data_IF_357738641395
#
_entry.id   IF_357738641395
#
_cell.length_a   1.000
_cell.length_b   1.000
_cell.length_c   1.000
_cell.angle_alpha   90.00
_cell.angle_beta   90.00
_cell.angle_gamma   90.00
#
_symmetry.space_group_name_H-M   'P 1'
#
loop_
_entity.id
_entity.type
_entity.pdbx_description
1 polymer ?
#
# COMPACT_ATOMS: atom_id res chain seq x y z
N UNK A 1 -18.41 -59.31 -6.41
CA UNK A 1 -18.61 -58.11 -6.55
C UNK A 1 -17.95 -56.98 -5.53
N UNK A 2 -16.91 -56.52 -5.73
CA UNK A 2 -16.52 -55.59 -4.59
C UNK A 2 -16.81 -54.59 -5.33
N UNK A 3 -17.37 -53.16 -4.52
CA UNK A 3 -17.66 -51.96 -4.86
C UNK A 3 -16.31 -51.01 -4.71
N UNK A 4 -15.25 -51.15 -5.73
CA UNK A 4 -13.82 -50.19 -5.03
C UNK A 4 -14.40 -48.80 -4.98
N UNK A 5 -14.49 -48.11 -4.09
CA UNK A 5 -15.00 -46.72 -3.49
C UNK A 5 -13.28 -46.19 -4.23
N UNK A 6 -13.22 -45.25 -5.79
CA UNK A 6 -12.54 -44.84 -6.30
C UNK A 6 -11.97 -43.70 -4.71
N UNK A 7 -10.58 -43.64 -4.61
CA UNK A 7 -10.40 -42.80 -3.10
C UNK A 7 -10.65 -40.92 -4.56
N UNK A 8 -11.33 -40.19 -3.41
CA UNK A 8 -11.09 -38.67 -4.28
C UNK A 8 -9.89 -38.40 -5.05
N UNK A 9 -10.05 -37.65 -5.97
CA UNK A 9 -8.64 -37.13 -6.62
C UNK A 9 -7.83 -36.31 -5.89
N UNK A 10 -6.76 -36.64 -5.14
CA UNK A 10 -5.72 -35.60 -4.94
C UNK A 10 -5.18 -34.51 -5.59
N UNK A 11 -5.60 -33.36 -4.73
CA UNK A 11 -5.48 -31.81 -4.98
C UNK A 11 -3.63 -31.65 -5.44
N UNK A 12 -3.33 -31.67 -6.55
CA UNK A 12 -2.12 -31.95 -6.79
C UNK A 12 -1.78 -29.96 -6.74
N UNK A 13 -1.12 -29.23 -5.74
CA UNK A 13 -0.98 -28.31 -5.36
C UNK A 13 -0.32 -27.67 -6.10
N UNK A 14 1.07 -28.49 -6.25
CA UNK A 14 2.30 -27.43 -7.17
C UNK A 14 1.91 -27.61 -8.59
N UNK A 15 0.60 -28.36 -9.45
CA UNK A 15 0.30 -28.12 -10.71
C UNK A 15 -0.23 -26.98 -10.62
N UNK A 16 -1.16 -26.69 -9.45
CA UNK A 16 -1.96 -25.37 -9.27
C UNK A 16 -0.89 -24.11 -9.19
N UNK A 17 -0.41 -24.20 -8.42
CA UNK A 17 1.00 -23.24 -8.18
C UNK A 17 1.34 -22.75 -9.23
N UNK A 18 2.14 -23.79 -10.24
CA UNK A 18 2.99 -23.75 -11.53
C UNK A 18 1.94 -22.98 -12.78
N UNK A 19 0.33 -23.50 -12.86
CA UNK A 19 -0.23 -22.95 -13.57
C UNK A 19 -0.60 -21.68 -13.12
N UNK A 20 -0.59 -20.93 -12.34
CA UNK A 20 -0.73 -19.70 -11.65
C UNK A 20 0.33 -18.99 -11.77
N UNK A 21 1.43 -19.04 -11.99
CA UNK A 21 2.60 -18.42 -12.01
C UNK A 21 2.90 -18.47 -13.59
N UNK A 22 3.09 -19.43 -14.70
CA UNK A 22 2.84 -19.31 -15.68
C UNK A 22 1.24 -18.20 -16.57
N UNK A 23 0.20 -18.40 -15.76
CA UNK A 23 -0.65 -17.80 -16.58
C UNK A 23 -0.65 -16.06 -15.95
N UNK A 24 0.54 -15.58 -14.43
CA UNK A 24 0.71 -14.53 -14.35
C UNK A 24 2.04 -14.19 -15.51
N UNK A 25 2.86 -14.44 -15.74
CA UNK A 25 4.14 -14.34 -16.68
C UNK A 25 3.17 -13.98 -18.04
N UNK A 26 2.53 -14.61 -18.50
CA UNK A 26 2.21 -14.98 -19.83
C UNK A 26 1.19 -13.94 -20.18
N UNK A 27 0.52 -13.07 -19.03
CA UNK A 27 -0.59 -12.38 -19.32
C UNK A 27 -0.11 -10.78 -18.71
N UNK A 28 0.82 -10.65 -18.32
CA UNK A 28 1.62 -9.87 -17.14
C UNK A 28 2.47 -8.84 -18.13
N UNK A 29 3.67 -10.07 -19.03
CA UNK A 29 4.36 -9.18 -19.45
C UNK A 29 4.25 -9.55 -21.43
N UNK A 30 3.12 -10.24 -21.79
CA UNK A 30 2.25 -10.42 -22.72
C UNK A 30 2.72 -11.12 -23.30
N UNK A 31 3.35 -12.56 -22.88
CA UNK A 31 4.61 -13.70 -23.75
C UNK A 31 3.05 -15.13 -23.90
N UNK A 32 3.90 -15.41 -24.92
CA UNK A 32 3.01 -16.91 -25.01
C UNK A 32 2.53 -17.62 -24.17
N UNK A 33 1.47 -18.63 -23.80
CA UNK A 33 1.69 -19.85 -23.11
C UNK A 33 2.73 -20.72 -23.32
N UNK A 34 3.25 -20.83 -21.67
CA UNK A 34 4.58 -21.38 -21.82
C UNK A 34 4.64 -22.04 -20.55
N UNK A 35 5.15 -23.15 -20.20
CA UNK A 35 5.84 -23.76 -18.55
C UNK A 35 7.11 -22.37 -18.27
N UNK A 36 6.58 -21.25 -17.85
CA UNK A 36 7.48 -20.66 -16.95
C UNK A 36 8.64 -20.84 -15.91
N UNK A 37 7.85 -21.84 -15.11
CA UNK A 37 7.62 -22.14 -13.92
C UNK A 37 9.20 -22.90 -13.92
N UNK A 38 8.77 -24.11 -14.56
CA UNK A 38 9.64 -25.23 -14.61
C UNK A 38 11.63 -24.80 -15.13
N UNK A 39 11.35 -23.59 -15.71
CA UNK A 39 12.75 -23.23 -16.12
C UNK A 39 13.49 -22.17 -14.79
N UNK A 40 12.09 -21.49 -14.02
CA UNK A 40 12.66 -20.58 -13.43
C UNK A 40 13.93 -22.10 -11.95
N UNK A 41 15.13 -21.39 -11.43
CA UNK A 41 15.68 -22.10 -10.61
C UNK A 41 15.56 -21.79 -9.06
N UNK A 42 15.84 -22.33 -8.07
CA UNK A 42 15.74 -21.64 -6.39
C UNK A 42 16.39 -19.82 -6.53
N UNK A 43 16.97 -19.92 -7.09
CA UNK A 43 17.71 -18.35 -6.86
C UNK A 43 16.95 -17.42 -7.88
N UNK A 44 16.08 -17.89 -8.80
CA UNK A 44 15.49 -17.12 -9.92
C UNK A 44 14.07 -16.96 -8.51
N UNK A 45 13.54 -17.51 -8.20
CA UNK A 45 12.54 -17.72 -7.18
C UNK A 45 12.93 -16.87 -5.77
N UNK A 46 13.86 -16.94 -5.45
CA UNK A 46 14.56 -15.69 -4.54
C UNK A 46 14.46 -14.80 -5.05
N UNK A 47 15.05 -14.36 -6.13
CA UNK A 47 14.94 -12.97 -6.97
C UNK A 47 14.11 -12.23 -6.96
N UNK A 48 12.93 -13.04 -7.38
CA UNK A 48 11.62 -12.77 -7.66
C UNK A 48 10.97 -12.19 -6.24
N UNK A 49 11.31 -12.82 -5.71
CA UNK A 49 11.05 -12.11 -4.12
C UNK A 49 11.32 -10.87 -3.73
N UNK A 50 12.80 -10.95 -3.78
CA UNK A 50 13.41 -9.72 -3.78
C UNK A 50 12.89 -8.22 -4.59
N UNK A 51 12.39 -8.57 -5.70
CA UNK A 51 11.92 -7.66 -6.99
C UNK A 51 10.42 -7.36 -6.50
N UNK A 52 9.60 -7.74 -5.74
CA UNK A 52 8.78 -7.85 -5.05
C UNK A 52 8.64 -6.90 -4.13
N UNK A 53 9.27 -6.95 -3.23
CA UNK A 53 10.12 -6.38 -2.00
C UNK A 53 10.23 -4.32 -2.98
N UNK A 54 10.64 -4.51 -3.85
CA UNK A 54 11.17 -3.37 -4.19
C UNK A 54 10.16 -2.69 -5.13
N UNK A 55 9.25 -3.53 -5.76
CA UNK A 55 8.46 -3.15 -6.39
C UNK A 55 6.75 -2.53 -5.55
N UNK A 56 6.49 -3.36 -4.10
CA UNK A 56 5.64 -3.06 -3.28
C UNK A 56 6.50 -1.16 -2.78
N UNK A 57 7.69 -1.51 -2.50
CA UNK A 57 8.41 0.31 -1.99
C UNK A 57 7.92 1.14 -3.12
N UNK A 58 8.09 0.63 -4.48
CA UNK A 58 7.74 1.88 -5.36
C UNK A 58 6.17 1.99 -5.24
N UNK A 59 5.62 1.63 -5.34
CA UNK A 59 4.26 1.46 -5.34
C UNK A 59 3.90 1.82 -4.16
N UNK A 60 4.04 2.01 -2.37
CA UNK A 60 4.02 2.22 -1.72
C UNK A 60 4.60 4.06 -1.73
N UNK A 61 5.64 4.30 -2.34
CA UNK A 61 6.22 5.69 -2.30
C UNK A 61 4.73 6.78 -3.87
N UNK A 62 4.74 6.05 -4.89
CA UNK A 62 3.70 6.51 -5.46
C UNK A 62 2.67 6.75 -4.90
N UNK A 63 2.32 5.98 -4.18
CA UNK A 63 0.87 6.33 -2.66
C UNK A 63 0.74 7.35 -2.40
N UNK A 64 2.31 7.20 -1.95
CA UNK A 64 2.40 8.49 -0.83
C UNK A 64 2.47 9.92 -1.35
N UNK A 65 2.94 9.79 -2.82
CA UNK A 65 2.89 10.89 -3.40
C UNK A 65 1.91 11.75 -3.53
N UNK A 66 1.09 10.90 -4.50
CA UNK A 66 -0.13 11.10 -4.66
C UNK A 66 -1.14 11.80 -3.34
N UNK A 67 -0.87 10.81 -2.41
CA UNK A 67 -1.44 11.53 -0.75
C UNK A 67 -1.44 12.89 -0.84
N UNK A 68 0.30 13.01 -0.84
CA UNK A 68 0.64 14.34 -0.75
C UNK A 68 0.42 15.46 -1.49
N UNK A 69 -0.27 15.39 -2.94
CA UNK A 69 -1.17 16.08 -3.43
C UNK A 69 -2.06 16.19 -3.32
N UNK A 70 -3.43 15.26 -2.97
CA UNK A 70 -4.60 14.96 -2.79
C UNK A 70 -4.66 15.81 -1.41
N UNK A 71 -4.13 15.51 -0.34
CA UNK A 71 -4.07 16.25 0.76
C UNK A 71 -3.73 17.83 1.37
N UNK A 72 -2.74 17.90 -0.22
CA UNK A 72 -2.27 19.70 -0.11
C UNK A 72 -3.28 20.11 -0.88
N UNK A 73 -4.16 19.68 -1.49
CA UNK A 73 -5.65 20.18 -2.19
C UNK A 73 -6.67 20.25 -1.36
N UNK A 74 -7.08 19.17 -0.27
CA UNK A 74 -7.89 19.16 0.39
C UNK A 74 -7.85 20.29 1.63
N UNK A 75 -6.68 20.77 1.92
CA UNK A 75 -6.01 21.21 3.15
C UNK A 75 -5.56 22.72 2.61
N UNK A 76 -5.88 23.12 1.68
CA UNK A 76 -5.47 24.11 1.03
C UNK A 76 -3.98 24.14 0.64
N UNK A 77 -3.40 23.71 1.14
CA UNK A 77 -1.81 23.80 1.75
C UNK A 77 -0.97 24.49 0.84
N UNK A 78 -0.17 25.47 1.08
CA UNK A 78 0.89 26.25 0.45
C UNK A 78 1.81 25.35 -0.49
N UNK A 79 2.28 26.08 -1.53
CA UNK A 79 3.31 25.47 -2.21
C UNK A 79 4.47 25.54 -1.59
N UNK A 80 4.85 25.95 -1.02
CA UNK A 80 6.42 25.54 -0.34
C UNK A 80 5.95 24.21 0.52
N UNK A 81 4.97 24.40 1.50
CA UNK A 81 4.51 23.17 1.99
C UNK A 81 4.35 22.03 1.25
N UNK A 82 4.19 21.76 0.31
CA UNK A 82 3.51 21.08 -0.67
C UNK A 82 4.69 20.52 -1.20
N UNK A 83 6.05 21.24 -1.99
CA UNK A 83 6.79 21.06 -2.25
C UNK A 83 7.75 20.04 -1.33
N UNK A 84 7.93 20.59 0.17
CA UNK A 84 8.89 20.26 0.60
C UNK A 84 8.10 18.82 1.29
N UNK A 85 7.31 18.28 1.43
CA UNK A 85 6.70 17.44 1.74
C UNK A 85 6.91 15.99 0.71
N UNK A 86 6.69 16.96 -0.71
CA UNK A 86 6.65 15.62 -1.62
C UNK A 86 8.68 15.37 -1.89
N UNK A 87 9.16 16.71 -1.65
CA UNK A 87 10.91 16.46 -1.32
C UNK A 87 11.20 15.11 -0.06
N UNK A 88 10.40 15.35 0.82
CA UNK A 88 10.77 14.78 1.92
C UNK A 88 10.23 13.07 1.29
N UNK A 89 9.40 13.02 0.73
CA UNK A 89 9.21 11.75 0.54
C UNK A 89 9.73 10.98 -0.21
N UNK A 90 10.55 11.19 -1.47
CA UNK A 90 11.92 11.37 -2.05
C UNK A 90 12.69 10.93 -1.42
N UNK A 91 13.27 11.95 -0.84
CA UNK A 91 14.78 11.54 0.12
C UNK A 91 14.37 10.38 1.35
N UNK A 92 13.05 9.78 1.12
CA UNK A 92 12.96 8.79 2.35
C UNK A 92 13.47 7.78 1.86
N UNK A 93 14.43 6.70 2.71
CA UNK A 93 14.90 5.42 2.23
C UNK A 93 13.65 4.38 3.06
N UNK A 94 13.38 3.44 2.10
CA UNK A 94 11.98 2.67 2.60
C UNK A 94 12.09 1.27 3.22
N UNK A 95 12.48 1.75 4.66
CA UNK A 95 12.87 1.82 5.71
C UNK A 95 13.06 2.72 7.22
N UNK A 96 12.81 3.94 6.63
CA UNK A 96 13.27 5.07 7.36
C UNK A 96 12.23 5.05 8.59
N UNK A 97 12.62 5.33 10.25
CA UNK A 97 11.79 5.08 11.21
C UNK A 97 10.82 6.66 11.01
N UNK A 98 9.89 6.40 11.34
CA UNK A 98 8.57 7.57 11.16
C UNK A 98 7.18 7.02 10.89
N UNK A 99 6.13 8.36 10.92
CA UNK A 99 5.09 8.31 9.76
C UNK A 99 5.64 8.02 8.45
N UNK A 100 4.80 7.64 7.45
CA UNK A 100 5.21 7.46 6.02
C UNK A 100 4.85 9.61 5.67
N UNK A 101 4.61 10.51 6.22
CA UNK A 101 4.23 11.82 5.94
C UNK A 101 4.28 12.13 7.39
N UNK A 102 4.52 13.86 7.53
CA UNK A 102 4.73 13.88 8.68
C UNK A 102 4.56 15.70 8.46
N UNK A 103 3.22 16.25 8.61
CA UNK A 103 3.37 17.90 8.31
C UNK A 103 3.22 18.39 9.81
N UNK A 104 4.27 19.09 10.25
CA UNK A 104 4.11 19.88 12.06
C UNK A 104 4.04 21.53 11.53
N UNK A 105 3.85 21.82 10.04
CA UNK A 105 3.15 23.41 9.79
C UNK A 105 1.52 23.18 9.79
N UNK A 106 1.27 24.07 10.18
CA UNK A 106 -0.49 24.55 10.53
C UNK A 106 -1.17 24.46 8.79
N UNK A 107 -2.35 23.19 8.25
CA UNK A 107 -2.76 21.99 9.42
C UNK A 107 -1.81 21.10 9.51
N UNK A 108 -1.85 20.89 10.45
CA UNK A 108 -0.90 19.81 11.19
C UNK A 108 -1.36 18.30 10.65
N UNK A 109 -0.67 17.47 10.10
CA UNK A 109 -1.01 15.87 10.04
C UNK A 109 0.44 14.88 10.13
N UNK A 110 -0.42 14.07 10.46
CA UNK A 110 0.26 12.38 9.65
C UNK A 110 -0.02 11.77 9.47
N UNK A 111 0.70 10.39 9.07
CA UNK A 111 0.19 9.42 7.36
C UNK A 111 0.72 8.44 7.80
N UNK A 112 -0.14 7.21 7.68
CA UNK A 112 0.62 5.88 7.08
C UNK A 112 0.12 5.42 5.80
N UNK A 113 0.89 4.57 5.40
CA UNK A 113 0.32 4.04 3.82
C UNK A 113 0.87 2.79 3.58
N UNK A 114 -0.47 2.12 2.88
CA UNK A 114 -1.21 0.33 2.87
C UNK A 114 -0.95 0.50 1.70
N UNK A 115 0.13 -0.26 1.11
CA UNK A 115 -0.71 -0.76 -0.29
C UNK A 115 -0.73 -2.72 -0.42
N UNK A 116 -1.32 -2.75 0.58
CA UNK A 116 -1.89 -3.96 1.03
C UNK A 116 -3.34 -4.22 -0.25
N UNK A 117 -2.96 -5.53 -0.83
CA UNK A 117 -4.34 -6.28 -1.41
C UNK A 117 -4.84 -7.01 -0.62
N UNK A 118 -5.91 -7.70 -0.52
CA UNK A 118 -6.48 -8.44 0.25
C UNK A 118 -5.64 -10.04 -0.21
N UNK A 119 -5.67 -10.69 0.60
CA UNK A 119 -4.70 -12.13 0.18
C UNK A 119 -5.83 -13.07 -0.62
N UNK A 120 -5.30 -13.75 -1.37
CA UNK A 120 -5.98 -14.66 -2.33
C UNK A 120 -7.21 -14.32 -2.99
N UNK A 121 -7.18 -13.44 -3.36
CA UNK A 121 -8.47 -12.72 -4.61
C UNK A 121 -9.56 -12.06 -3.52
N UNK A 122 -9.75 -12.50 -2.35
CA UNK A 122 -10.93 -12.19 -1.59
C UNK A 122 -11.24 -10.79 -1.34
N UNK A 123 -12.24 -10.60 -0.16
CA UNK A 123 -12.72 -9.02 0.08
C UNK A 123 -12.40 -8.83 1.60
N UNK A 124 -11.30 -9.57 1.96
CA UNK A 124 -10.80 -9.34 3.82
C UNK A 124 -9.55 -9.46 3.76
N UNK A 125 -8.97 -8.50 4.49
CA UNK A 125 -7.54 -9.06 5.06
C UNK A 125 -7.26 -10.23 5.74
N UNK A 126 -5.84 -11.02 5.18
CA UNK A 126 -5.43 -11.93 6.41
C UNK A 126 -5.52 -11.53 7.59
N UNK A 127 -4.98 -12.39 9.47
CA UNK A 127 -4.95 -12.10 10.38
C UNK A 127 -3.36 -11.04 10.02
N UNK A 128 -2.60 -11.34 9.70
CA UNK A 128 -1.51 -10.50 9.55
C UNK A 128 -1.39 -9.31 9.07
N UNK A 129 -1.96 -9.47 8.08
CA UNK A 129 -2.59 -7.77 7.38
C UNK A 129 -3.36 -6.79 8.28
N UNK A 130 -4.42 -7.31 9.17
CA UNK A 130 -5.10 -6.81 10.34
C UNK A 130 -4.14 -6.29 11.18
N UNK A 131 -3.13 -7.48 11.57
CA UNK A 131 -2.81 -7.18 12.67
C UNK A 131 -1.77 -5.80 12.60
N UNK A 132 -1.36 -5.62 11.53
CA UNK A 132 -0.37 -4.60 10.80
C UNK A 132 -1.15 -3.36 10.27
N UNK A 133 -2.13 -3.40 9.95
CA UNK A 133 -3.07 -2.22 9.93
C UNK A 133 -3.15 -1.52 11.48
N UNK A 134 -3.84 -2.45 12.42
CA UNK A 134 -4.32 -1.95 13.44
C UNK A 134 -3.12 -1.46 14.42
N UNK A 135 -2.14 -1.82 14.50
CA UNK A 135 -0.56 -1.24 15.14
C UNK A 135 -0.86 -0.15 14.32
N UNK A 136 -0.62 0.30 13.11
CA UNK A 136 -0.73 1.66 12.48
C UNK A 136 -1.74 2.76 13.38
N UNK A 137 -2.91 2.29 13.27
CA UNK A 137 -3.73 2.81 13.23
C UNK A 137 -3.91 3.41 15.11
N UNK A 138 -2.79 2.41 15.93
CA UNK A 138 -2.82 2.53 17.18
C UNK A 138 -1.85 3.45 17.30
N UNK A 139 -0.73 3.58 16.11
CA UNK A 139 0.25 4.96 16.35
C UNK A 139 -0.09 5.59 15.68
N UNK A 140 -1.05 6.08 15.08
CA UNK A 140 -1.44 6.97 14.68
C UNK A 140 -3.04 7.67 15.46
N UNK A 141 -3.28 6.90 16.34
CA UNK A 141 -3.56 7.62 17.53
C UNK A 141 -2.98 8.06 19.32
N UNK A 142 -2.27 7.18 19.58
CA UNK A 142 -1.45 7.11 20.49
C UNK A 142 -0.23 7.72 20.49
N UNK A 143 0.26 7.69 19.61
CA UNK A 143 2.14 8.10 18.63
C UNK A 143 2.85 7.07 18.55
N UNK A 144 3.85 7.20 17.80
CA UNK A 144 4.76 6.05 18.13
C UNK A 144 6.16 5.73 18.92
N UNK A 145 6.27 5.08 19.49
CA UNK A 145 7.06 4.93 21.09
C UNK A 145 8.60 5.46 20.56
N UNK A 146 8.99 5.50 19.22
CA UNK A 146 10.28 6.54 18.67
C UNK A 146 10.11 7.00 17.65
N UNK A 147 8.49 7.71 17.65
CA UNK A 147 8.58 8.75 16.68
C UNK A 147 8.51 10.05 17.63
N UNK A 148 8.56 11.56 16.96
CA UNK A 148 8.57 12.54 17.78
C UNK A 148 7.00 12.44 18.91
N UNK A 149 6.54 12.67 19.75
CA UNK A 149 5.37 12.90 20.53
C UNK A 149 4.34 13.48 19.85
N UNK A 150 2.97 13.61 19.52
CA UNK A 150 2.33 14.49 19.08
C UNK A 150 1.14 15.44 20.59
N UNK A 151 2.20 16.68 20.21
CA UNK A 151 1.46 17.53 21.08
C UNK A 151 0.81 18.43 20.98
N UNK A 152 0.16 18.81 19.79
CA UNK A 152 -0.87 19.34 19.31
C UNK A 152 -1.67 19.05 18.40
N UNK A 153 -3.19 19.31 18.38
CA UNK A 153 -4.17 19.31 17.39
C UNK A 153 -3.67 18.73 16.13
N UNK A 154 -3.27 17.02 15.53
CA UNK A 154 -2.72 16.73 14.62
C UNK A 154 -4.13 15.60 13.87
N UNK A 155 -3.86 15.99 12.81
CA UNK A 155 -5.20 15.18 11.38
C UNK A 155 -4.45 14.17 11.45
N UNK A 156 -4.79 12.95 11.57
CA UNK A 156 -4.23 11.60 11.30
C UNK A 156 -4.87 10.57 10.23
N UNK A 157 -4.28 10.28 9.02
CA UNK A 157 -4.30 9.66 7.80
C UNK A 157 -3.92 8.02 7.70
N UNK A 158 -4.90 7.30 7.79
CA UNK A 158 -4.90 5.84 7.05
C UNK A 158 -4.94 5.39 5.75
N UNK A 159 -3.88 5.71 5.27
CA UNK A 159 -4.02 6.04 3.47
C UNK A 159 -3.93 4.42 2.85
N UNK A 160 -5.28 4.29 1.79
CA UNK A 160 -5.14 3.21 0.93
C UNK A 160 -4.99 2.96 -0.61
N UNK A 161 -4.54 2.30 -1.14
CA UNK A 161 -4.38 2.41 -2.69
C UNK A 161 -6.04 2.21 -2.92
N UNK A 162 -6.21 3.03 -4.00
CA UNK A 162 -7.98 2.62 -4.44
C UNK A 162 -7.98 1.84 -5.37
N UNK A 163 -8.43 0.48 -4.77
CA UNK A 163 -8.72 -0.34 -5.82
C UNK A 163 -10.23 -0.82 -5.18
N UNK A 164 -11.16 -1.62 -5.85
CA UNK A 164 -12.49 -2.43 -5.54
C UNK A 164 -11.97 -3.22 -4.11
N UNK A 165 -10.86 -4.10 -4.31
CA UNK A 165 -11.00 -5.24 -3.51
C UNK A 165 -9.80 -4.79 -2.27
N UNK A 166 -9.40 -3.33 -2.17
CA UNK A 166 -9.61 -3.08 -1.18
C UNK A 166 -10.03 -1.94 0.00
N UNK A 167 -11.21 -1.60 -1.20
CA UNK A 167 -12.41 -0.66 -0.26
C UNK A 167 -13.52 -1.78 0.33
N UNK A 168 -13.65 -2.96 -0.65
CA UNK A 168 -14.03 -4.02 0.09
C UNK A 168 -13.81 -4.42 1.71
N UNK A 169 -12.76 -4.38 1.15
CA UNK A 169 -11.52 -5.06 3.12
C UNK A 169 -11.62 -4.45 4.19
N UNK A 170 -11.66 -3.00 3.43
CA UNK A 170 -11.15 -1.94 4.95
C UNK A 170 -12.96 -1.71 4.98
N UNK A 171 -14.13 -1.77 4.56
CA UNK A 171 -15.52 -1.52 4.83
C UNK A 171 -15.51 -2.84 5.44
N UNK A 172 -15.06 -4.32 5.50
CA UNK A 172 -15.23 -5.42 5.67
C UNK A 172 -14.75 -5.29 7.90
N UNK A 173 -13.64 -4.27 7.62
CA UNK A 173 -11.92 -4.06 8.55
C UNK A 173 -13.36 -3.27 9.79
N UNK A 174 -13.84 -2.28 8.93
CA UNK A 174 -14.34 -1.11 10.13
C UNK A 174 -15.78 -1.41 10.48
N UNK A 175 -16.56 -2.49 10.25
CA UNK A 175 -17.57 -3.35 10.34
C UNK A 175 -17.11 -4.37 11.53
N UNK A 176 -15.93 -4.72 11.68
CA UNK A 176 -15.84 -6.05 12.32
C UNK A 176 -14.80 -5.59 13.55
N UNK A 177 -14.69 -4.18 13.33
CA UNK A 177 -13.67 -4.00 14.64
C UNK A 177 -14.49 -2.65 15.20
N UNK A 178 -15.65 -3.53 16.14
CA UNK A 178 -16.45 -2.58 17.01
C UNK A 178 -15.99 -1.63 17.88
N UNK A 179 -14.30 -1.54 18.42
CA UNK A 179 -13.53 -1.05 19.08
C UNK A 179 -13.05 0.26 18.58
N UNK A 180 -12.68 0.28 17.26
CA UNK A 180 -12.35 1.10 16.37
C UNK A 180 -12.97 2.09 15.69
N UNK A 181 -14.32 1.32 15.78
CA UNK A 181 -15.39 2.44 14.55
C UNK A 181 -15.45 3.58 15.20
N UNK A 182 -15.65 4.01 16.66
CA UNK A 182 -15.72 5.16 16.86
C UNK A 182 -14.38 5.97 16.57
N UNK A 183 -13.42 5.75 15.96
CA UNK A 183 -11.81 6.88 16.50
C UNK A 183 -11.46 6.13 14.95
N UNK A 184 -12.60 5.64 14.11
CA UNK A 184 -11.98 5.66 12.41
C UNK A 184 -13.41 6.10 11.38
N UNK A 185 -12.71 7.36 10.94
CA UNK A 185 -13.82 7.96 9.95
C UNK A 185 -13.69 7.46 8.13
N UNK A 186 -14.53 7.00 7.92
CA UNK A 186 -13.83 6.67 6.18
C UNK A 186 -14.35 8.22 5.61
N UNK A 187 -13.85 9.10 5.11
CA UNK A 187 -13.34 9.96 4.83
C UNK A 187 -14.26 10.07 2.92
N UNK A 188 -15.49 10.97 3.16
CA UNK A 188 -15.86 11.04 1.71
C UNK A 188 -15.30 11.97 0.36
N UNK A 189 -15.75 11.73 -0.23
CA UNK A 189 -14.99 13.01 -1.49
C UNK A 189 -15.53 14.10 -1.43
N UNK A 190 -14.76 14.99 -1.37
CA UNK A 190 -15.34 16.62 -1.01
C UNK A 190 -15.13 16.49 0.51
N UNK A 191 -15.22 16.04 1.08
CA UNK A 191 -14.93 16.14 3.55
C UNK A 191 -13.86 16.69 3.18
N UNK A 192 -13.94 18.02 4.17
CA UNK A 192 -12.86 18.17 4.76
C UNK A 192 -12.30 17.77 6.09
N UNK A 193 -11.38 17.29 6.58
CA UNK A 193 -11.02 16.42 7.79
C UNK A 193 -10.88 17.67 8.88
N UNK A 194 -11.23 17.80 9.61
CA UNK A 194 -11.12 18.36 10.61
C UNK A 194 -10.76 18.41 12.33
N UNK A 195 -11.46 16.76 12.69
CA UNK A 195 -11.79 16.32 14.20
C UNK A 195 -10.11 15.60 14.21
N UNK A 196 -9.38 16.20 15.11
CA UNK A 196 -8.05 15.43 15.29
C UNK A 196 -8.04 14.25 16.31
N UNK A 197 -9.35 13.59 16.87
CA UNK A 197 -9.37 12.84 17.99
C UNK A 197 -9.22 11.17 16.68
N UNK A 198 -9.60 11.15 15.47
CA UNK A 198 -9.81 10.18 14.76
C UNK A 198 -8.81 10.18 13.84
N UNK A 199 -9.01 8.51 13.29
CA UNK A 199 -8.12 8.46 12.39
C UNK A 199 -9.10 8.35 10.67
N UNK A 200 -8.76 9.83 9.81
CA UNK A 200 -9.49 9.58 8.50
C UNK A 200 -8.86 8.18 7.75
N UNK A 201 -9.63 7.40 7.01
CA UNK A 201 -9.24 6.47 6.15
C UNK A 201 -9.69 6.96 4.81
N UNK A 202 -8.48 6.85 3.96
CA UNK A 202 -8.69 7.96 2.26
C UNK A 202 -8.17 7.00 1.54
N UNK A 203 -8.77 6.65 0.16
CA UNK A 203 -8.59 6.42 -0.70
C UNK A 203 -7.91 6.62 -2.04
N UNK A 204 -6.55 6.68 -2.08
CA UNK A 204 -6.16 7.26 -2.90
C UNK A 204 -5.51 6.47 -4.37
N UNK A 205 -6.01 6.73 -5.67
CA UNK A 205 -5.99 6.26 -6.94
C UNK A 205 -4.70 6.91 -7.60
N UNK A 206 -4.01 5.73 -7.68
CA UNK A 206 -2.40 5.89 -8.58
C UNK A 206 -2.91 5.37 -9.59
N UNK A 207 -2.47 6.21 -10.76
CA UNK A 207 -3.05 6.38 -11.92
C UNK A 207 -1.84 4.82 -12.30
N UNK A 208 -1.66 4.91 -13.85
CA UNK A 208 -0.82 4.18 -14.64
C UNK A 208 -0.11 4.31 -14.00
N UNK A 209 0.84 2.89 -13.44
CA UNK A 209 2.48 3.16 -12.71
C UNK A 209 3.34 3.32 -14.30
N UNK A 210 3.50 4.62 -13.93
CA UNK A 210 4.87 5.50 -15.03
C UNK A 210 5.82 5.09 -13.94
N UNK A 211 6.95 4.29 -14.20
CA UNK A 211 8.37 4.41 -13.50
C UNK A 211 8.84 5.81 -13.75
N UNK A 212 9.14 6.50 -12.50
CA UNK A 212 9.88 7.75 -12.93
C UNK A 212 11.11 7.53 -14.07
N UNK A 213 10.82 8.67 -15.02
CA UNK A 213 11.70 8.33 -16.51
C UNK A 213 12.97 9.59 -15.55
N UNK A 214 14.27 8.41 -15.14
CA UNK A 214 15.29 9.75 -14.92
C UNK A 214 15.41 10.71 -16.32
N UNK A 215 14.94 12.02 -16.08
CA UNK A 215 15.67 12.62 -17.26
C UNK A 215 17.02 12.42 -16.96
N UNK A 216 17.41 12.24 -18.54
CA UNK A 216 18.74 11.83 -18.98
C UNK A 216 19.13 13.17 -18.96
N UNK A 217 19.86 14.58 -18.15
CA UNK A 217 20.12 15.51 -18.56
C UNK A 217 21.44 14.46 -18.57
N UNK A 218 22.24 14.44 -19.67
CA UNK A 218 23.49 14.32 -20.22
C UNK A 218 23.78 16.19 -20.35
N UNK A 219 24.93 15.87 -19.26
CA UNK A 219 25.31 17.45 -18.70
C UNK A 219 26.86 16.81 -19.05
N UNK A 220 27.50 16.63 -20.33
CA UNK A 220 29.01 16.70 -20.75
C UNK A 220 28.75 18.09 -21.26
N UNK A 221 29.60 18.71 -21.51
CA UNK A 221 30.43 20.01 -21.60
C UNK A 221 30.85 19.77 -23.12
N UNK A 222 30.50 21.07 -23.53
CA UNK A 222 31.63 21.88 -24.64
C UNK A 222 32.84 22.30 -24.14
N UNK A 223 33.47 23.23 -24.94
CA UNK A 223 33.71 22.88 -26.96
C UNK A 223 34.66 22.13 -27.03
#
# INVERSE_FOLDING_TARGET
MTCEKSLPAEFQRDEEISRRINEFFARAFRMPPDDYYSRLTLTDILSLKSALSDINNAITMQLTLHFVEWVGCVLSMDLVTRRNLRAAVLASKPSSNGYDVWCEKQPRFIAEVKCNIPINGGNKYGADQRTGIFKDIDALLSGKTKGMPITEPTLKFMVFLDIPAVREANNHLLKSAAALSKKLELLADGEQPFNANVVYIVHIPVGNFQPLRRSSTSVYSKP
#
